data_IF_433796136305
#
_entry.id   IF_433796136305
#
_cell.length_a   1.000
_cell.length_b   1.000
_cell.length_c   1.000
_cell.angle_alpha   90.00
_cell.angle_beta   90.00
_cell.angle_gamma   90.00
#
_symmetry.space_group_name_H-M   'P 1'
#
loop_
_entity.id
_entity.type
_entity.pdbx_description
1 polymer ?
#
# COMPACT_ATOMS: atom_id res chain seq x y z
N UNK A 1 10.42 -20.60 18.77
CA UNK A 1 10.99 -21.07 17.07
C UNK A 1 11.39 -19.59 17.33
N UNK A 2 12.21 -19.54 16.74
CA UNK A 2 12.80 -18.00 16.50
C UNK A 2 12.32 -17.47 15.18
N UNK A 3 12.16 -16.66 14.83
CA UNK A 3 11.60 -16.25 13.11
C UNK A 3 12.44 -15.50 13.71
N UNK A 4 13.10 -14.99 12.03
CA UNK A 4 14.34 -14.64 11.92
C UNK A 4 13.79 -13.58 10.55
N UNK A 5 12.16 -13.12 10.56
CA UNK A 5 11.97 -12.28 10.00
C UNK A 5 11.82 -10.87 10.80
N UNK A 6 12.09 -9.83 9.85
CA UNK A 6 11.40 -8.74 9.69
C UNK A 6 10.74 -8.11 8.97
N UNK A 7 9.65 -7.15 9.94
CA UNK A 7 8.68 -6.25 9.30
C UNK A 7 8.54 -5.26 8.98
N UNK A 8 8.26 -4.38 8.13
CA UNK A 8 8.51 -2.90 7.61
C UNK A 8 6.74 -2.91 7.21
N UNK A 9 6.47 -1.27 8.07
CA UNK A 9 5.73 -0.23 7.36
C UNK A 9 6.04 0.40 6.62
N UNK A 10 5.37 0.92 5.06
CA UNK A 10 6.23 1.45 4.25
C UNK A 10 4.86 2.82 3.94
N UNK A 11 5.01 3.83 3.77
CA UNK A 11 4.16 5.10 3.57
C UNK A 11 4.65 5.53 2.18
N UNK A 12 3.81 6.00 1.08
CA UNK A 12 4.06 6.69 -0.14
C UNK A 12 2.98 7.51 -0.34
N UNK A 13 3.15 8.46 -1.10
CA UNK A 13 2.35 9.41 -1.97
C UNK A 13 1.70 9.10 -3.48
N UNK A 14 0.40 8.73 -3.65
CA UNK A 14 0.33 8.60 -5.41
C UNK A 14 -1.00 9.80 -5.38
N UNK A 15 -0.79 10.44 -6.84
CA UNK A 15 -1.76 11.07 -7.00
C UNK A 15 -3.10 11.13 -7.41
N UNK A 16 -4.31 11.70 -6.22
CA UNK A 16 -5.20 11.39 -6.05
C UNK A 16 -6.49 11.33 -7.00
N UNK A 17 -6.09 12.28 -8.06
CA UNK A 17 -6.86 12.23 -9.30
C UNK A 17 -6.91 10.65 -9.76
N UNK A 18 -5.97 9.96 -9.80
CA UNK A 18 -5.72 8.60 -10.39
C UNK A 18 -6.34 7.72 -9.57
N UNK A 19 -6.35 7.69 -8.06
CA UNK A 19 -6.48 7.05 -6.92
C UNK A 19 -8.08 6.61 -7.11
N UNK A 20 -8.71 7.93 -7.60
CA UNK A 20 -10.14 7.69 -7.13
C UNK A 20 -11.07 6.96 -8.19
N UNK A 21 -10.19 5.99 -8.95
CA UNK A 21 -10.62 5.03 -10.10
C UNK A 21 -11.02 3.33 -9.25
N UNK A 22 -9.87 3.80 -8.14
CA UNK A 22 -10.25 2.30 -7.39
C UNK A 22 -10.97 2.39 -6.22
N UNK A 23 -11.84 1.49 -5.99
CA UNK A 23 -12.66 0.94 -5.04
C UNK A 23 -11.98 0.76 -3.62
N UNK A 24 -12.27 1.87 -2.70
CA UNK A 24 -11.63 1.44 -1.32
C UNK A 24 -13.07 0.58 -0.72
N UNK A 25 -12.08 -0.42 0.10
CA UNK A 25 -13.65 -1.45 0.71
C UNK A 25 -12.58 -2.16 2.00
N UNK A 26 -13.61 -2.68 2.80
CA UNK A 26 -12.99 -2.67 4.39
C UNK A 26 -12.69 -4.66 3.83
N UNK A 27 -11.43 -4.57 4.03
CA UNK A 27 -10.82 -6.28 4.01
C UNK A 27 -9.93 -6.30 5.19
N UNK A 28 -9.46 -7.78 5.44
CA UNK A 28 -9.03 -7.98 6.64
C UNK A 28 -9.60 -7.77 8.13
N UNK A 29 -9.42 -6.71 8.02
CA UNK A 29 -9.80 -6.27 9.73
C UNK A 29 -10.85 -5.25 9.54
N UNK A 30 -11.46 -5.16 11.21
CA UNK A 30 -12.69 -3.98 11.32
C UNK A 30 -12.14 -2.78 11.21
N UNK A 31 -11.24 -2.57 11.15
CA UNK A 31 -10.45 -1.01 11.34
C UNK A 31 -9.63 -0.34 10.15
N UNK A 32 -9.52 -1.49 8.82
CA UNK A 32 -8.76 -1.32 7.93
C UNK A 32 -9.21 -0.89 7.04
N UNK A 33 -9.16 0.14 5.95
CA UNK A 33 -9.61 0.25 4.55
C UNK A 33 -8.90 0.19 3.55
N UNK A 34 -8.84 -0.69 2.92
CA UNK A 34 -8.10 -1.04 1.77
C UNK A 34 -8.71 -0.44 0.33
N UNK A 35 -7.51 0.18 -0.49
CA UNK A 35 -7.66 -0.02 -2.06
C UNK A 35 -7.08 -0.74 -2.67
N UNK A 36 -8.26 -1.11 -3.53
CA UNK A 36 -8.54 -2.39 -4.05
C UNK A 36 -7.67 -1.89 -6.06
N UNK A 37 -6.91 -2.47 -6.04
CA UNK A 37 -6.38 -2.13 -7.40
C UNK A 37 -6.10 -3.28 -8.34
N UNK A 38 -6.93 -3.82 -9.35
CA UNK A 38 -6.31 -4.83 -10.28
C UNK A 38 -5.05 -5.27 -10.58
N UNK A 39 -4.87 -6.53 -10.45
CA UNK A 39 -3.09 -6.95 -10.48
C UNK A 39 -2.56 -6.34 -11.75
N UNK A 40 -3.39 -6.64 -12.84
CA UNK A 40 -3.33 -5.95 -14.46
C UNK A 40 -2.74 -4.79 -14.61
N UNK A 41 -3.39 -3.69 -13.39
CA UNK A 41 -2.86 -2.18 -13.45
C UNK A 41 -1.59 -1.79 -12.41
N UNK A 42 -1.15 -2.68 -11.77
CA UNK A 42 -0.20 -2.73 -10.94
C UNK A 42 1.17 -1.63 -11.57
N UNK A 43 1.64 -2.20 -12.82
CA UNK A 43 2.32 -1.20 -13.02
C UNK A 43 2.03 0.59 -13.66
N UNK A 44 0.70 0.32 -13.91
CA UNK A 44 0.47 1.90 -14.15
C UNK A 44 0.25 2.15 -12.54
N UNK A 45 -0.53 1.84 -11.70
CA UNK A 45 -0.05 1.85 -9.96
C UNK A 45 1.28 2.37 -9.70
N UNK A 46 2.40 1.79 -10.14
CA UNK A 46 3.41 2.02 -9.38
C UNK A 46 4.07 3.82 -10.29
N UNK A 47 3.92 3.54 -11.40
CA UNK A 47 3.83 5.06 -12.52
C UNK A 47 3.55 6.01 -12.13
N UNK A 48 2.01 5.78 -11.12
CA UNK A 48 1.65 7.05 -10.16
C UNK A 48 1.84 7.43 -9.00
N UNK A 49 3.29 6.26 -8.07
CA UNK A 49 3.73 6.55 -7.07
C UNK A 49 4.78 7.84 -7.15
N UNK A 50 4.13 9.12 -6.20
CA UNK A 50 5.15 10.12 -6.49
C UNK A 50 5.99 10.37 -5.05
N UNK A 51 7.15 10.72 -4.99
CA UNK A 51 8.11 11.01 -4.14
C UNK A 51 9.05 9.79 -3.71
N UNK A 52 9.04 10.20 -2.09
CA UNK A 52 9.93 8.75 -2.33
C UNK A 52 8.44 7.47 -1.10
N UNK A 53 9.25 6.44 -1.30
CA UNK A 53 8.76 5.27 -0.37
C UNK A 53 9.50 5.01 1.19
N UNK A 54 8.65 5.59 2.22
CA UNK A 54 9.53 5.99 3.29
C UNK A 54 9.41 4.58 4.47
N UNK A 55 9.71 4.15 4.85
CA UNK A 55 9.66 3.17 6.02
C UNK A 55 9.68 4.44 7.33
N UNK A 56 8.20 3.99 7.63
CA UNK A 56 7.48 4.38 8.80
C UNK A 56 7.81 3.78 10.09
N UNK A 57 7.57 2.24 10.24
CA UNK A 57 7.78 1.60 11.06
C UNK A 57 8.79 0.04 10.64
N UNK A 58 9.56 -0.52 11.55
CA UNK A 58 10.28 -1.67 11.59
C UNK A 58 9.81 -2.93 13.06
N UNK A 59 9.28 -3.71 12.95
CA UNK A 59 9.52 -5.31 13.58
C UNK A 59 10.85 -6.09 13.32
N UNK A 60 11.53 -6.11 14.59
CA UNK A 60 12.48 -6.59 14.41
C UNK A 60 12.60 -7.71 15.76
#
# INVERSE_FOLDING_TARGET
>A
MKHDGAGFVTRFEVESEFLSRYPVRQAGGKTILELWVPAEELDDFNAHIVGEIQVVHEFR
#
